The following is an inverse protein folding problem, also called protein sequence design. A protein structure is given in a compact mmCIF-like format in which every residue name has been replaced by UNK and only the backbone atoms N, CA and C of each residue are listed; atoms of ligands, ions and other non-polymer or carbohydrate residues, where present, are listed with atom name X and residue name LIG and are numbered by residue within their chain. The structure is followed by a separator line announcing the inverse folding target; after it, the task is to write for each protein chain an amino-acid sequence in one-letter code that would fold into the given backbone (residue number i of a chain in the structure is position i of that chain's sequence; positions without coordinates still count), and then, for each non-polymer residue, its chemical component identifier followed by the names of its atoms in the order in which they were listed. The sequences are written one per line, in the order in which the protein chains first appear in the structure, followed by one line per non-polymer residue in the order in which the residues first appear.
data_IF_867600538807
#
_entry.id   IF_867600538807
#
_cell.length_a   1.000
_cell.length_b   1.000
_cell.length_c   1.000
_cell.angle_alpha   90.00
_cell.angle_beta   90.00
_cell.angle_gamma   90.00
#
_symmetry.space_group_name_H-M   'P 1'
#
loop_
_entity.id
_entity.type
_entity.pdbx_description
1 polymer ?
#
# COMPACT_ATOMS: atom_id res chain seq x y z
N UNK A 1 3.56 -17.63 11.48
CA UNK A 1 2.80 -16.59 10.91
C UNK A 1 1.39 -16.02 11.29
N UNK A 2 1.69 -15.03 11.89
CA UNK A 2 1.02 -13.34 12.50
C UNK A 2 0.69 -12.80 11.09
N UNK A 3 1.53 -12.67 10.27
CA UNK A 3 1.15 -11.91 8.79
C UNK A 3 0.63 -13.16 8.17
N UNK A 4 -0.45 -12.62 7.05
CA UNK A 4 -0.66 -13.94 5.96
C UNK A 4 -0.75 -13.17 4.62
N UNK A 5 -0.25 -12.43 4.49
CA UNK A 5 -0.53 -11.95 3.11
C UNK A 5 0.66 -10.24 2.98
N UNK A 6 0.90 -10.65 1.85
CA UNK A 6 1.71 -8.98 1.18
C UNK A 6 1.73 -8.37 -0.06
N UNK A 7 1.86 -7.50 -0.33
CA UNK A 7 1.74 -6.82 -1.85
C UNK A 7 2.93 -5.76 -1.99
N UNK A 8 3.19 -5.42 -2.63
CA UNK A 8 4.08 -4.27 -3.05
C UNK A 8 3.47 -3.59 -4.29
N UNK A 9 3.48 -1.95 -3.56
CA UNK A 9 3.40 -1.37 -4.49
C UNK A 9 4.53 -0.09 -4.77
N UNK A 10 4.85 0.12 -6.51
CA UNK A 10 5.75 0.94 -6.70
C UNK A 10 5.10 1.75 -7.74
N UNK A 11 5.94 3.07 -7.29
CA UNK A 11 5.21 4.63 -8.20
C UNK A 11 5.82 4.08 -9.99
N UNK A 12 5.01 3.53 -10.89
CA UNK A 12 5.57 3.32 -12.38
C UNK A 12 4.75 4.04 -12.81
N UNK A 13 3.81 4.80 -12.53
CA UNK A 13 3.02 5.95 -13.23
C UNK A 13 3.30 7.48 -13.63
N UNK A 14 3.39 7.84 -14.98
CA UNK A 14 4.12 8.97 -15.87
C UNK A 14 3.55 10.18 -15.38
N UNK A 15 1.90 9.88 -15.70
CA UNK A 15 0.83 11.31 -15.33
C UNK A 15 0.37 11.72 -13.91
N UNK A 16 -0.15 10.07 -13.52
CA UNK A 16 -0.92 10.73 -11.99
C UNK A 16 -0.15 10.59 -11.26
N UNK A 17 0.03 11.73 -10.15
CA UNK A 17 1.35 11.94 -9.01
C UNK A 17 1.13 11.69 -7.78
N UNK A 18 0.36 10.30 -7.62
CA UNK A 18 -0.26 9.71 -6.16
C UNK A 18 -0.54 8.46 -6.66
N UNK A 19 -0.48 7.85 -8.28
CA UNK A 19 -0.72 6.48 -8.56
C UNK A 19 0.47 5.72 -8.20
N UNK A 20 0.49 4.53 -7.24
CA UNK A 20 1.39 3.54 -6.94
C UNK A 20 0.59 2.32 -7.53
N UNK A 21 1.38 1.55 -8.43
CA UNK A 21 0.36 -0.15 -8.96
C UNK A 21 1.22 -1.10 -8.32
N UNK A 22 0.56 -2.32 -7.98
CA UNK A 22 0.72 -3.39 -7.42
C UNK A 22 1.51 -4.14 -8.29
N UNK A 23 2.61 -4.47 -8.25
CA UNK A 23 4.26 -5.16 -8.84
C UNK A 23 4.05 -6.50 -8.64
N UNK A 24 4.05 -6.73 -7.21
CA UNK A 24 4.23 -8.46 -6.34
C UNK A 24 3.38 -8.21 -5.32
N UNK A 25 2.75 -9.47 -5.40
CA UNK A 25 1.92 -10.02 -4.45
C UNK A 25 1.37 -11.35 -3.84
N UNK A 26 1.01 -11.98 -3.01
CA UNK A 26 0.82 -12.77 -2.55
C UNK A 26 -0.68 -13.58 -3.08
N UNK A 27 -1.33 -12.52 -3.77
CA UNK A 27 -2.45 -13.05 -4.23
C UNK A 27 -3.75 -13.40 -3.43
N UNK A 28 -3.70 -13.03 -2.46
CA UNK A 28 -4.20 -14.14 -1.22
C UNK A 28 -5.41 -13.10 -0.60
N UNK A 29 -5.55 -11.86 -0.75
CA UNK A 29 -6.13 -11.09 0.42
C UNK A 29 -7.40 -10.62 -0.52
N UNK A 30 -8.73 -11.06 0.17
CA UNK A 30 -10.03 -10.70 -0.78
C UNK A 30 -10.11 -9.22 -0.96
N UNK A 31 -10.04 -8.68 -0.04
CA UNK A 31 -10.38 -7.40 -0.10
C UNK A 31 -9.27 -6.49 -1.13
N UNK A 32 -8.21 -6.73 -1.54
CA UNK A 32 -7.18 -6.18 -2.64
C UNK A 32 -7.64 -6.64 -3.51
N UNK A 33 -7.64 -7.97 -4.02
CA UNK A 33 -8.22 -8.82 -5.19
C UNK A 33 -10.05 -8.50 -5.41
N UNK A 34 -10.54 -8.63 -4.29
CA UNK A 34 -11.99 -8.00 -5.40
C UNK A 34 -11.93 -6.55 -5.64
N UNK A 35 -10.60 -5.74 -5.21
CA UNK A 35 -10.28 -4.22 -5.75
C UNK A 35 -9.56 -4.11 -7.31
N UNK A 36 -9.39 -5.09 -7.71
CA UNK A 36 -8.58 -5.81 -9.09
C UNK A 36 -9.70 -4.80 -10.11
N UNK A 37 -8.32 -4.26 -11.18
CA UNK A 37 -9.17 -3.63 -12.60
C UNK A 37 -9.78 -4.46 -12.61
N UNK A 38 -11.56 -4.27 -13.30
CA UNK A 38 -12.40 -5.10 -13.61
C UNK A 38 -12.53 -4.65 -15.28
N UNK A 39 -11.87 -3.55 -15.89
CA UNK A 39 -11.98 -3.26 -17.16
C UNK A 39 -10.53 -2.61 -17.26
N UNK A 40 -9.98 -3.07 -18.66
CA UNK A 40 -8.80 -2.15 -19.14
C UNK A 40 -9.74 -0.82 -19.45
N UNK A 41 -8.59 0.32 -19.36
CA UNK A 41 -8.53 1.80 -19.79
C UNK A 41 -7.36 2.31 -20.96
N UNK A 42 -7.50 3.01 -21.43
CA UNK A 42 -6.33 3.55 -22.34
C UNK A 42 -5.74 4.39 -21.60
N UNK A 43 -4.52 4.24 -21.66
CA UNK A 43 -3.87 6.05 -21.47
C UNK A 43 -4.50 7.24 -22.09
N UNK A 44 -4.19 8.52 -21.16
CA UNK A 44 -5.12 9.24 -21.85
C UNK A 44 -3.85 10.48 -21.62
N UNK A 45 -4.27 11.60 -22.02
CA UNK A 45 -3.13 12.66 -21.29
C UNK A 45 -2.84 13.22 -20.03
N UNK A 46 -3.74 12.32 -18.94
CA UNK A 46 -3.86 13.03 -17.78
C UNK A 46 -3.99 11.74 -16.68
N UNK A 47 -3.97 10.41 -17.44
CA UNK A 47 -3.87 9.10 -16.91
C UNK A 47 -2.98 7.99 -17.64
N UNK A 48 -2.73 6.75 -17.10
CA UNK A 48 -1.75 6.09 -17.33
C UNK A 48 -2.96 4.90 -18.13
N UNK A 49 -2.27 3.97 -18.83
CA UNK A 49 -3.33 3.07 -19.01
C UNK A 49 -3.20 1.89 -17.58
N UNK A 50 -4.79 1.24 -17.50
CA UNK A 50 -4.70 0.26 -16.46
C UNK A 50 -5.48 -1.03 -17.16
N UNK A 51 -4.93 -2.15 -16.87
CA UNK A 51 -5.01 -3.88 -17.41
C UNK A 51 -6.47 -3.92 -16.25
N UNK A 52 -6.74 -5.36 -17.16
CA UNK A 52 -7.54 -5.73 -16.08
C UNK A 52 -6.96 -6.60 -15.30
N UNK A 53 -7.28 -6.70 -13.76
CA UNK A 53 -6.57 -7.66 -12.64
C UNK A 53 -5.06 -6.50 -12.10
N UNK A 54 -5.40 -4.67 -12.66
CA UNK A 54 -4.50 -4.04 -11.90
C UNK A 54 -5.25 -3.84 -10.49
N UNK A 55 -3.84 -3.87 -9.36
CA UNK A 55 -4.52 -3.48 -8.19
C UNK A 55 -3.78 -2.31 -8.03
N UNK A 56 -4.51 -0.90 -7.78
CA UNK A 56 -3.67 0.52 -7.60
C UNK A 56 -4.69 1.44 -6.29
N UNK A 57 -3.39 1.60 -6.20
CA UNK A 57 -3.52 2.68 -4.32
C UNK A 57 -3.05 4.36 -5.17
N UNK A 58 -3.15 5.04 -4.15
CA UNK A 58 -3.18 6.24 -4.29
C UNK A 58 -2.46 6.63 -2.94
N UNK A 59 -1.41 7.55 -2.95
CA UNK A 59 -0.36 8.04 -1.73
C UNK A 59 -0.69 9.27 -1.94
N UNK A 60 -1.51 9.95 -0.66
CA UNK A 60 -1.69 11.41 -0.62
C UNK A 60 -1.06 12.12 0.38
N UNK A 61 -0.89 13.31 0.74
CA UNK A 61 -1.26 13.79 1.93
C UNK A 61 -2.91 13.79 2.58
N UNK A 62 -2.80 13.46 4.15
CA UNK A 62 -3.58 13.71 5.49
C UNK A 62 -4.52 14.72 4.43
N UNK A 63 -6.03 14.50 4.40
CA UNK A 63 -7.44 15.42 4.41
C UNK A 63 -6.87 16.82 4.60
N UNK A 64 -7.41 17.98 4.95
CA UNK A 64 -7.14 19.13 6.22
C UNK A 64 -8.91 18.39 6.57
N UNK A 65 -9.38 17.98 6.49
CA UNK A 65 -10.56 17.88 7.35
C UNK A 65 -10.79 16.38 8.22
N UNK A 66 -9.45 16.12 8.40
CA UNK A 66 -8.87 15.23 9.14
C UNK A 66 -8.62 15.94 10.67
N UNK A 67 -9.17 14.98 11.93
CA UNK A 67 -9.12 15.71 13.41
C UNK A 67 -7.85 15.82 13.56
N UNK A 68 -7.71 17.13 14.00
CA UNK A 68 -5.96 17.40 15.09
C UNK A 68 -5.15 16.61 15.46
N UNK A 69 -5.69 15.22 16.19
CA UNK A 69 -4.31 14.29 16.40
C UNK A 69 -4.16 13.38 15.14
N UNK A 70 -4.93 13.50 13.93
CA UNK A 70 -4.48 12.55 12.61
C UNK A 70 -3.18 13.07 12.34
N UNK A 71 -3.46 14.99 12.00
CA UNK A 71 -2.76 15.90 11.42
C UNK A 71 -1.48 15.49 12.36
N UNK A 72 -1.46 15.43 13.83
CA UNK A 72 -0.35 15.27 14.47
C UNK A 72 0.62 14.14 14.40
N UNK A 73 0.21 13.11 13.68
CA UNK A 73 0.09 11.60 14.22
C UNK A 73 0.85 10.67 13.27
N UNK A 74 -0.23 11.65 11.71
CA UNK A 74 -0.15 10.78 10.30
C UNK A 74 -0.31 12.01 9.29
N UNK A 75 0.92 12.06 8.62
CA UNK A 75 1.28 13.54 7.98
C UNK A 75 0.38 12.98 5.82
N UNK A 76 0.31 11.46 5.99
CA UNK A 76 0.01 10.97 4.89
C UNK A 76 -1.13 9.72 4.90
N UNK A 77 -1.82 9.34 3.85
CA UNK A 77 -2.66 8.60 3.13
C UNK A 77 -3.02 7.80 1.80
N UNK A 78 -3.48 6.51 2.29
CA UNK A 78 -3.65 5.44 1.42
C UNK A 78 -4.60 5.22 1.01
N UNK A 79 -5.41 5.29 0.22
CA UNK A 79 -6.67 5.14 -0.76
C UNK A 79 -6.51 4.15 -1.61
N UNK A 80 -7.21 3.33 -1.83
CA UNK A 80 -7.59 1.91 -2.53
C UNK A 80 -9.03 2.77 -3.05
N UNK A 81 -8.92 2.82 -4.75
CA UNK A 81 -10.04 2.94 -5.49
C UNK A 81 -11.08 4.40 -4.61
N UNK A 82 -12.36 4.71 -4.78
CA UNK A 82 -13.15 5.82 -4.54
C UNK A 82 -13.92 5.27 -3.08
N UNK A 83 -13.28 4.27 -2.18
CA UNK A 83 -14.10 4.12 -0.63
C UNK A 83 -12.43 4.65 0.38
N UNK A 84 -12.56 5.50 1.41
CA UNK A 84 -11.63 5.42 2.09
C UNK A 84 -11.59 4.12 2.95
N UNK A 85 -10.52 3.74 2.81
CA UNK A 85 -10.09 1.77 3.30
C UNK A 85 -9.44 1.53 4.57
N UNK A 86 -8.62 2.79 4.77
CA UNK A 86 -7.69 2.52 6.13
C UNK A 86 -6.90 3.82 6.33
N UNK A 87 -7.15 3.83 8.00
CA UNK A 87 -6.35 4.79 8.56
C UNK A 87 -5.18 4.53 8.65
N UNK A 88 -4.57 4.86 8.02
CA UNK A 88 -3.08 5.01 8.15
C UNK A 88 -2.43 5.72 9.45
N UNK A 89 -2.00 5.40 10.18
CA UNK A 89 -1.09 5.83 10.96
C UNK A 89 0.76 5.67 11.18
N UNK A 90 1.31 6.64 11.23
CA UNK A 90 2.57 6.84 11.22
C UNK A 90 3.10 7.31 12.54
N UNK A 91 3.53 6.69 13.52
CA UNK A 91 3.69 7.57 14.72
C UNK A 91 4.92 7.82 14.83
N UNK A 92 5.96 7.76 13.87
CA UNK A 92 7.44 8.39 13.89
C UNK A 92 7.65 8.98 12.39
N UNK A 93 7.58 10.04 11.84
CA UNK A 93 7.98 10.50 10.51
C UNK A 93 9.34 10.20 10.23
N UNK A 94 10.49 9.94 11.48
CA UNK A 94 11.89 9.76 10.68
C UNK A 94 12.05 8.00 10.49
N UNK A 95 10.86 7.48 10.62
CA UNK A 95 10.81 5.38 10.42
C UNK A 95 9.95 5.36 9.41
N UNK A 96 10.54 4.85 8.57
CA UNK A 96 10.08 4.35 7.09
C UNK A 96 8.59 3.12 7.41
N UNK A 97 7.96 3.12 8.76
CA UNK A 97 7.35 2.36 8.80
C UNK A 97 5.65 2.62 9.17
N UNK A 98 4.67 2.46 8.77
CA UNK A 98 3.17 2.73 9.24
C UNK A 98 2.58 1.32 9.61
N UNK A 99 1.30 1.51 10.22
CA UNK A 99 0.46 0.61 10.69
C UNK A 99 -1.00 1.37 10.40
N UNK A 100 -2.51 0.31 10.29
CA UNK A 100 -3.40 0.67 10.08
C UNK A 100 -4.53 -0.06 10.15
N UNK A 101 -5.72 -0.07 9.79
CA UNK A 101 -6.63 -1.24 10.11
C UNK A 101 -7.28 -1.06 8.16
N UNK A 102 -7.99 -2.56 7.66
CA UNK A 102 -8.80 -2.26 6.29
C UNK A 102 -10.51 -1.92 7.05
N UNK A 103 -11.11 -0.97 6.91
CA UNK A 103 -12.28 -0.76 7.14
C UNK A 103 -12.86 -1.41 6.75
N UNK A 104 -14.60 -1.73 8.19
CA UNK A 104 -14.74 -2.75 7.56
C UNK A 104 -14.54 -3.94 7.74
N UNK A 105 -13.37 -5.10 8.37
CA UNK A 105 -12.86 -5.79 8.59
C UNK A 105 -12.00 -5.77 9.50
N UNK A 106 -11.59 -6.50 10.47
CA UNK A 106 -11.06 -7.11 11.61
C UNK A 106 -9.15 -6.98 11.37
N UNK A 107 -9.40 -6.62 10.03
CA UNK A 107 -7.68 -7.28 9.78
C UNK A 107 -6.45 -5.66 10.19
N UNK A 108 -5.77 -5.95 10.33
CA UNK A 108 -4.73 -4.83 10.29
C UNK A 108 -3.60 -4.97 9.14
N UNK A 109 -2.95 -3.35 8.88
CA UNK A 109 -2.27 -3.81 7.92
C UNK A 109 -0.78 -3.10 8.45
N UNK A 110 0.22 -3.21 8.20
CA UNK A 110 1.78 -2.94 8.39
C UNK A 110 1.85 -2.49 7.34
N UNK A 111 2.83 -1.41 6.94
CA UNK A 111 3.15 -1.06 5.97
C UNK A 111 5.27 -0.63 6.48
N UNK A 112 5.30 -0.93 5.00
CA UNK A 112 7.10 -0.77 5.35
C UNK A 112 7.48 0.55 3.66
N UNK A 113 7.73 1.67 4.00
CA UNK A 113 8.26 2.55 2.90
C UNK A 113 9.40 2.30 2.50
N UNK A 114 9.78 2.54 1.39
CA UNK A 114 11.91 2.60 0.72
C UNK A 114 11.74 3.92 -0.26
N UNK A 115 12.32 4.52 -0.23
CA UNK A 115 12.91 5.91 -0.85
C UNK A 115 11.65 6.47 -1.27
N UNK A 116 10.66 6.48 -0.30
CA UNK A 116 9.29 6.96 -0.34
C UNK A 116 9.44 8.78 -0.19
N UNK A 117 9.72 9.39 -1.82
CA UNK A 117 10.31 10.98 -1.60
C UNK A 117 9.12 11.53 -1.91
N UNK A 118 8.37 12.37 -1.86
CA UNK A 118 7.25 13.51 -2.19
C UNK A 118 8.29 14.76 -2.24
N UNK A 119 7.99 15.17 -3.52
CA UNK A 119 8.71 17.10 -3.91
C UNK A 119 7.06 17.33 -4.74
N UNK A 120 7.01 18.92 -4.55
CA UNK A 120 5.80 19.59 -4.50
C UNK A 120 4.29 18.37 -4.94
N UNK A 121 4.22 17.87 -3.72
CA UNK A 121 2.72 16.84 -3.25
C UNK A 121 3.08 15.90 -4.54
N UNK A 122 4.41 15.47 -5.31
CA UNK A 122 4.07 14.18 -6.58
C UNK A 122 5.35 13.25 -5.67
N UNK A 123 4.38 12.33 -5.85
CA UNK A 123 5.72 10.65 -5.21
C UNK A 123 6.78 10.59 -6.49
N UNK A 124 7.86 10.54 -6.17
CA UNK A 124 8.75 10.40 -7.17
C UNK A 124 8.81 8.83 -7.53
N UNK A 125 9.52 8.29 -8.84
CA UNK A 125 9.46 7.27 -9.69
C UNK A 125 10.48 6.50 -8.49
N UNK A 126 10.34 5.19 -8.40
CA UNK A 126 10.97 4.44 -7.34
C UNK A 126 10.94 4.46 -6.20
N UNK A 127 9.48 5.33 -5.71
CA UNK A 127 8.73 5.29 -4.12
C UNK A 127 8.24 3.73 -4.29
N UNK A 128 8.58 2.86 -3.25
CA UNK A 128 7.96 1.65 -2.96
C UNK A 128 7.14 1.90 -1.46
N UNK A 129 6.21 0.89 -1.26
CA UNK A 129 5.23 0.74 -0.19
C UNK A 129 4.90 -0.88 -0.02
N UNK A 130 5.73 -1.89 0.66
CA UNK A 130 5.55 -2.23 1.21
C UNK A 130 3.73 -2.88 2.15
N UNK A 131 3.30 -3.24 1.63
CA UNK A 131 1.68 -3.78 2.53
C UNK A 131 1.93 -5.12 3.23
N UNK A 132 1.85 -5.29 4.17
CA UNK A 132 1.62 -6.65 5.26
C UNK A 132 0.38 -7.60 5.90
N UNK A 133 -0.44 -7.96 5.97
CA UNK A 133 -1.65 -8.05 6.18
C UNK A 133 -1.45 -8.94 7.62
N UNK A 134 -2.39 -8.31 8.06
CA UNK A 134 -2.48 -9.63 9.87
C UNK A 134 -3.85 -9.98 9.77
N UNK A 135 -4.41 -11.11 9.17
CA UNK A 135 -5.93 -10.42 9.13
C UNK A 135 -6.85 -11.35 10.58
N UNK A 136 -7.89 -10.36 10.77
CA UNK A 136 -8.47 -10.63 12.34
C UNK A 136 -7.56 -10.01 13.60
N UNK A 137 -6.27 -9.31 13.26
CA UNK A 137 -5.75 -8.76 14.19
C UNK A 137 -5.77 -7.07 14.47
N UNK A 138 -6.80 -6.78 13.72
CA UNK A 138 -7.38 -5.04 13.84
C UNK A 138 -6.95 -4.31 14.88
N UNK A 139 -7.51 -4.99 16.24
CA UNK A 139 -7.35 -4.62 17.77
C UNK A 139 -5.72 -4.86 18.08
N UNK A 140 -4.62 -5.80 17.61
CA UNK A 140 -3.58 -5.45 17.55
C UNK A 140 -2.49 -5.20 17.12
N UNK A 141 -3.22 -3.84 16.20
CA UNK A 141 -2.69 -3.45 15.23
C UNK A 141 -1.12 -2.52 15.92
N UNK A 142 -1.31 -1.70 16.63
CA UNK A 142 -0.48 -1.09 18.01
C UNK A 142 1.20 -2.37 18.58
N UNK A 143 0.39 -2.92 18.94
CA UNK A 143 1.53 -4.16 19.36
C UNK A 143 1.84 -4.98 18.11
N UNK A 144 1.56 -4.94 17.08
CA UNK A 144 2.08 -5.18 15.80
C UNK A 144 3.05 -4.50 14.96
N UNK A 145 2.64 -2.81 15.26
CA UNK A 145 3.95 -2.15 14.67
C UNK A 145 5.16 -2.06 15.55
N UNK A 146 4.60 -2.19 17.18
CA UNK A 146 5.84 -2.38 18.01
C UNK A 146 7.13 -3.38 17.77
N UNK A 147 6.38 -4.89 17.19
CA UNK A 147 6.96 -6.03 17.00
C UNK A 147 7.73 -5.64 15.59
N UNK A 148 6.87 -4.87 14.26
CA UNK A 148 7.53 -4.29 12.83
C UNK A 148 8.85 -3.56 13.64
N UNK A 149 8.87 -2.51 14.34
CA UNK A 149 9.48 -1.67 14.70
C UNK A 149 11.17 -2.39 15.23
N UNK A 150 10.66 -3.06 15.98
CA UNK A 150 11.54 -4.28 16.42
C UNK A 150 12.18 -4.93 15.84
N UNK A 151 11.83 -5.21 14.74
CA UNK A 151 12.77 -6.49 13.80
C UNK A 151 12.48 -7.93 13.92
N UNK A 152 11.09 -8.13 15.20
CA UNK A 152 10.41 -9.06 15.65
C UNK A 152 9.62 -9.94 14.20
N UNK A 153 9.29 -9.52 13.28
CA UNK A 153 8.45 -9.68 11.86
C UNK A 153 9.55 -9.77 10.89
N UNK A 154 10.81 -9.63 10.48
CA UNK A 154 11.71 -9.68 9.44
C UNK A 154 11.57 -11.19 9.15
N UNK A 155 11.63 -12.02 9.96
CA UNK A 155 11.43 -13.95 9.44
C UNK A 155 9.99 -13.99 8.29
N UNK A 156 9.11 -13.27 9.04
CA UNK A 156 7.54 -13.66 8.32
C UNK A 156 7.52 -13.24 7.57
N UNK A 157 8.24 -11.66 7.29
CA UNK A 157 7.89 -10.81 6.05
C UNK A 157 9.01 -11.32 4.68
N UNK A 158 9.98 -12.00 5.13
CA UNK A 158 10.93 -12.75 4.41
C UNK A 158 9.93 -13.55 3.55
N UNK A 159 9.86 -14.45 4.49
CA UNK A 159 9.03 -15.61 4.18
C UNK A 159 8.07 -15.30 2.70
N UNK A 160 6.80 -14.30 3.29
CA UNK A 160 6.09 -13.63 2.42
C UNK A 160 6.53 -13.07 0.89
N UNK A 161 7.92 -12.13 1.21
CA UNK A 161 8.19 -11.59 0.46
C UNK A 161 8.69 -13.14 -0.52
N UNK A 162 9.36 -14.08 -0.07
CA UNK A 162 9.36 -15.14 -0.83
C UNK A 162 8.18 -15.78 -1.93
N UNK A 163 7.65 -15.71 -1.01
CA UNK A 163 5.86 -16.40 -1.80
C UNK A 163 4.95 -15.96 -2.48
N UNK A 164 5.47 -14.27 -2.72
CA UNK A 164 5.09 -13.39 -3.94
C UNK A 164 5.51 -13.33 -4.66
N UNK A 165 4.32 -13.61 -5.72
CA UNK A 165 4.49 -13.37 -7.32
C UNK A 165 4.11 -11.87 -7.69
N UNK A 166 5.10 -12.56 -8.89
CA UNK A 166 4.89 -10.73 -9.77
C UNK A 166 3.07 -10.70 -9.96
N UNK A 167 2.19 -10.14 -9.66
CA UNK A 167 1.31 -9.51 -10.66
C UNK A 167 1.45 -9.66 -11.62
N UNK A 168 1.01 -10.04 -13.21
CA UNK A 168 0.74 -9.59 -14.61
C UNK A 168 0.86 -7.94 -14.60
N UNK A 169 1.88 -7.10 -14.51
CA UNK A 169 2.31 -5.69 -15.23
C UNK A 169 2.00 -6.28 -16.40
N UNK A 170 1.10 -5.82 -17.41
CA UNK A 170 1.05 -6.29 -19.14
C UNK A 170 2.05 -5.58 -19.56
N UNK A 171 3.67 -6.09 -19.34
CA UNK A 171 4.59 -5.81 -20.09
C UNK A 171 4.62 -7.13 -21.21
N UNK A 172 4.06 -6.68 -22.71
CA UNK A 172 4.16 -7.10 -23.52
C UNK A 172 5.87 -6.76 -24.08
N UNK A 173 6.90 -7.44 -23.79
CA UNK A 173 8.28 -7.56 -24.49
C UNK A 173 7.67 -7.55 -25.86
N UNK A 174 7.36 -6.58 -26.67
CA UNK A 174 7.75 -6.27 -28.16
C UNK A 174 8.90 -7.42 -28.35
N UNK A 175 8.33 -8.60 -29.03
CA UNK A 175 9.77 -8.96 -29.71
C UNK A 175 9.64 -8.31 -31.38
#
# INVERSE_FOLDING_TARGET
MILTDYYKFERLSTKTKHRMDCTISTHCYPEFENKAATKASRATEKRDAINVGDIIIYYHDVPENYGGDVHRKAGKSITFKSNNLSSVYMPDPTKEIAYGDFRGTTDALLFVFHNLNVINGVTQQGSVIEVFVARGKSKDRVPLFEMLSDGELDDEMNELRKKASPTDIGFTMGY
#
